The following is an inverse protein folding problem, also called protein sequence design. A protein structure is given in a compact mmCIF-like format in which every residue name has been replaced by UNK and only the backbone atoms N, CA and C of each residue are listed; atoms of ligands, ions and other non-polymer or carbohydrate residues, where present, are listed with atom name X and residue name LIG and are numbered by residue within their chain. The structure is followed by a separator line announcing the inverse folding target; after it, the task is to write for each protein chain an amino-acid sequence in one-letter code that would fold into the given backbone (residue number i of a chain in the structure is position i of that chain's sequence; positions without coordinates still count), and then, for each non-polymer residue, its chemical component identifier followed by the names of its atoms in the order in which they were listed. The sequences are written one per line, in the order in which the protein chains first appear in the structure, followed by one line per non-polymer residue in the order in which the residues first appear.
data_IF_287258046086
#
_entry.id   IF_287258046086
#
_cell.length_a   1.000
_cell.length_b   1.000
_cell.length_c   1.000
_cell.angle_alpha   90.00
_cell.angle_beta   90.00
_cell.angle_gamma   90.00
#
_symmetry.space_group_name_H-M   'P 1'
#
loop_
_entity.id
_entity.type
_entity.pdbx_description
1 polymer ?
#
# COMPACT_ATOMS: atom_id res chain seq x y z
N UNK A 1 -30.69 22.89 22.51
CA UNK A 1 -31.05 22.31 21.11
C UNK A 1 -29.77 22.93 20.39
N UNK A 2 -28.67 22.32 20.40
CA UNK A 2 -29.32 20.56 19.42
C UNK A 2 -28.11 19.61 19.19
N UNK A 3 -28.49 18.69 19.80
CA UNK A 3 -28.08 17.04 19.55
C UNK A 3 -26.39 17.40 19.17
N UNK A 4 -25.19 16.79 19.76
CA UNK A 4 -25.36 15.45 19.89
C UNK A 4 -25.25 14.41 18.86
N UNK A 5 -24.23 14.34 18.05
CA UNK A 5 -23.66 13.39 16.84
C UNK A 5 -23.07 12.21 17.53
N UNK A 6 -23.73 11.05 17.79
CA UNK A 6 -23.39 9.86 17.28
C UNK A 6 -21.51 9.67 17.29
N UNK A 7 -21.03 9.13 18.81
CA UNK A 7 -20.16 8.50 18.74
C UNK A 7 -20.83 6.69 17.91
N UNK A 8 -20.07 7.14 16.70
CA UNK A 8 -20.09 5.37 15.79
C UNK A 8 -18.67 4.76 16.73
N UNK A 9 -18.76 4.40 17.53
CA UNK A 9 -18.17 3.47 18.00
C UNK A 9 -17.25 2.50 17.09
N UNK A 10 -16.20 2.80 16.46
CA UNK A 10 -15.58 1.61 15.38
C UNK A 10 -15.38 0.39 16.25
N UNK A 11 -15.39 -0.68 14.80
CA UNK A 11 -15.64 -1.85 15.26
C UNK A 11 -14.24 -2.08 16.14
N UNK A 12 -14.61 -3.23 17.31
CA UNK A 12 -13.17 -3.55 18.30
C UNK A 12 -12.51 -4.53 17.67
N UNK A 13 -11.38 -3.94 17.08
CA UNK A 13 -10.52 -4.63 17.04
C UNK A 13 -9.13 -4.70 18.36
N UNK A 14 -8.66 -5.56 18.68
CA UNK A 14 -7.66 -6.23 19.96
C UNK A 14 -6.83 -4.76 19.88
N UNK A 15 -6.48 -4.44 21.10
CA UNK A 15 -5.68 -2.94 21.01
C UNK A 15 -4.28 -3.78 20.58
N UNK A 16 -4.03 -2.37 19.57
CA UNK A 16 -2.68 -2.63 18.71
C UNK A 16 -1.30 -2.85 19.64
N UNK A 17 -1.09 -4.06 19.74
CA UNK A 17 0.35 -4.00 19.60
C UNK A 17 1.16 -2.64 19.93
N UNK A 18 2.06 -2.51 20.28
CA UNK A 18 2.89 -1.50 20.13
C UNK A 18 3.33 -1.30 18.77
N UNK A 19 3.44 -2.15 17.88
CA UNK A 19 4.05 -2.67 17.08
C UNK A 19 3.34 -1.62 15.48
N UNK A 20 2.11 -2.27 15.96
CA UNK A 20 0.88 -1.54 15.38
C UNK A 20 1.21 -0.43 15.10
N UNK A 21 0.87 0.46 16.82
CA UNK A 21 0.77 1.42 16.50
C UNK A 21 2.22 2.54 16.11
N UNK A 22 3.29 2.04 16.32
CA UNK A 22 4.24 2.81 15.25
C UNK A 22 4.22 2.50 13.66
N UNK A 23 3.45 1.19 13.52
CA UNK A 23 3.58 1.41 11.42
C UNK A 23 2.65 2.18 11.38
N UNK A 24 1.87 1.95 12.00
CA UNK A 24 0.74 3.90 11.58
C UNK A 24 1.10 4.70 11.90
N UNK A 25 2.11 4.96 12.65
CA UNK A 25 2.52 6.66 12.75
C UNK A 25 3.59 6.73 11.59
N UNK A 26 4.17 5.52 11.51
CA UNK A 26 4.74 6.21 9.69
C UNK A 26 4.40 5.95 8.71
N UNK A 27 3.02 5.47 8.32
CA UNK A 27 2.60 5.30 7.30
C UNK A 27 1.56 6.86 7.25
N UNK A 28 1.44 6.91 8.00
CA UNK A 28 0.23 8.46 7.72
C UNK A 28 1.31 9.39 7.80
N UNK A 29 2.62 9.50 8.41
CA UNK A 29 3.73 10.53 8.12
C UNK A 29 3.76 10.26 6.23
N UNK A 30 4.14 8.89 5.85
CA UNK A 30 4.21 9.00 4.63
C UNK A 30 2.96 9.40 3.60
N UNK A 31 1.86 8.93 3.90
CA UNK A 31 0.66 9.69 3.34
C UNK A 31 0.81 11.23 3.31
N UNK A 32 0.91 11.60 4.23
CA UNK A 32 1.13 13.07 3.97
C UNK A 32 1.78 13.49 3.23
N UNK A 33 2.99 12.82 3.24
CA UNK A 33 3.96 13.75 2.84
C UNK A 33 3.95 13.47 1.13
N UNK A 34 3.62 11.92 0.52
CA UNK A 34 2.46 12.31 -0.88
C UNK A 34 1.58 13.01 -1.26
N UNK A 35 0.85 13.34 -0.29
CA UNK A 35 -0.45 14.29 -0.18
C UNK A 35 0.26 15.78 -1.08
N UNK A 36 1.07 16.53 0.21
CA UNK A 36 2.00 17.35 -0.28
C UNK A 36 2.89 17.07 -1.48
N UNK A 37 3.74 15.87 -1.73
CA UNK A 37 3.81 16.48 -3.20
C UNK A 37 3.28 16.29 -4.24
N UNK A 38 1.88 15.49 -4.18
CA UNK A 38 1.03 15.57 -5.44
C UNK A 38 -0.07 17.06 -5.09
N UNK A 39 0.04 17.83 -4.12
CA UNK A 39 -0.56 18.95 -4.34
C UNK A 39 0.38 20.20 -4.99
N UNK A 40 1.55 19.34 -4.51
CA UNK A 40 2.46 20.73 -5.28
C UNK A 40 2.93 20.67 -6.62
N UNK A 41 2.60 19.57 -7.21
CA UNK A 41 2.44 18.78 -8.48
C UNK A 41 1.06 19.44 -9.45
N UNK A 42 0.32 19.16 -8.67
CA UNK A 42 -0.96 20.33 -9.28
C UNK A 42 -1.40 21.74 -9.34
N UNK A 43 -0.15 22.12 -8.34
CA UNK A 43 -0.37 23.68 -8.12
C UNK A 43 0.68 24.27 -9.47
N UNK A 44 1.76 23.23 -9.69
CA UNK A 44 2.71 24.24 -10.97
C UNK A 44 1.37 24.29 -12.01
N UNK A 45 2.59 25.62 -12.90
CA UNK A 45 1.73 25.64 -14.18
C UNK A 45 1.78 24.89 -14.80
N UNK A 46 0.97 24.59 -16.12
CA UNK A 46 1.21 23.36 -17.23
C UNK A 46 2.89 23.55 -17.67
N UNK A 47 3.23 22.34 -17.30
CA UNK A 47 4.47 21.78 -17.91
C UNK A 47 4.55 22.42 -19.86
N UNK A 48 6.16 22.79 -19.74
CA UNK A 48 6.42 22.98 -21.25
C UNK A 48 6.52 21.56 -21.63
N UNK A 49 6.20 21.52 -22.87
CA UNK A 49 5.94 19.97 -23.57
C UNK A 49 7.54 19.13 -23.82
N UNK A 50 8.61 19.41 -22.97
CA UNK A 50 9.57 18.61 -22.49
C UNK A 50 9.64 18.37 -20.81
N UNK A 51 9.01 18.96 -20.29
CA UNK A 51 8.67 18.99 -18.69
C UNK A 51 7.84 17.46 -18.00
N UNK A 52 6.21 17.73 -19.33
CA UNK A 52 5.14 17.04 -19.24
C UNK A 52 5.10 15.80 -18.97
N UNK A 53 5.99 15.18 -19.54
CA UNK A 53 6.79 13.62 -19.49
C UNK A 53 6.99 13.22 -17.82
N UNK A 54 7.70 13.92 -17.54
CA UNK A 54 8.47 13.79 -16.37
C UNK A 54 7.65 13.90 -15.31
N UNK A 55 6.65 15.22 -15.30
CA UNK A 55 5.82 15.18 -13.78
C UNK A 55 4.71 14.62 -14.11
N UNK A 56 4.35 13.82 -15.68
CA UNK A 56 3.23 12.83 -14.95
C UNK A 56 3.74 11.61 -14.77
N UNK A 57 5.21 11.18 -15.21
CA UNK A 57 5.74 10.08 -14.08
C UNK A 57 5.75 9.77 -12.84
N UNK A 58 6.13 11.27 -12.45
CA UNK A 58 5.71 11.22 -10.99
C UNK A 58 4.59 11.40 -10.38
N UNK A 59 4.01 12.19 -10.71
CA UNK A 59 2.42 11.92 -10.21
C UNK A 59 1.87 10.42 -9.98
N UNK A 60 1.98 9.84 -11.52
CA UNK A 60 1.87 8.33 -11.52
C UNK A 60 1.85 7.88 -10.05
N UNK A 61 3.69 8.07 -9.99
CA UNK A 61 4.30 7.09 -8.78
C UNK A 61 3.90 7.45 -7.91
N UNK A 62 3.81 8.74 -7.22
CA UNK A 62 3.02 9.27 -6.35
C UNK A 62 2.07 8.74 -5.56
N UNK A 63 1.20 8.45 -6.70
CA UNK A 63 -0.52 8.10 -6.57
C UNK A 63 -0.58 6.32 -5.95
N UNK A 64 0.46 5.91 -6.96
CA UNK A 64 0.26 4.24 -6.71
C UNK A 64 1.24 3.97 -5.58
N UNK A 65 1.91 5.17 -4.71
CA UNK A 65 2.70 4.37 -3.91
C UNK A 65 1.50 5.22 -2.76
N UNK A 66 0.72 6.14 -2.93
CA UNK A 66 -0.47 6.66 -1.87
C UNK A 66 -1.30 5.59 -1.77
N UNK A 67 -2.01 4.98 -2.76
CA UNK A 67 -2.57 3.90 -2.89
C UNK A 67 -2.41 2.57 -1.77
N UNK A 68 -0.93 2.21 -2.45
CA UNK A 68 -0.54 1.11 -1.43
C UNK A 68 -0.39 1.76 0.03
N UNK A 69 -0.16 3.19 0.34
CA UNK A 69 0.10 3.22 1.71
C UNK A 69 -1.60 3.40 2.40
N UNK A 70 -2.38 3.99 1.72
CA UNK A 70 -4.01 4.00 2.18
C UNK A 70 -4.29 2.25 2.37
N UNK A 71 -4.25 0.99 1.29
CA UNK A 71 -4.58 0.15 1.42
C UNK A 71 -4.02 -0.26 2.78
N UNK A 72 -2.44 -0.11 3.26
CA UNK A 72 -2.04 -0.92 4.58
C UNK A 72 -2.70 0.03 6.00
N UNK A 73 -3.10 1.16 5.91
CA UNK A 73 -3.79 1.68 6.64
C UNK A 73 -5.09 1.05 6.99
N UNK A 74 -6.08 1.02 5.81
CA UNK A 74 -7.32 0.14 5.87
C UNK A 74 -7.16 -1.02 6.58
N UNK A 75 -5.58 -2.04 6.41
CA UNK A 75 -5.73 -3.08 6.79
C UNK A 75 -5.44 -2.88 8.22
N UNK A 76 -4.38 -1.86 8.88
CA UNK A 76 -4.45 -1.86 10.37
C UNK A 76 -5.74 -1.62 10.40
N UNK A 77 -6.61 -0.55 10.12
CA UNK A 77 -7.67 -0.59 10.73
C UNK A 77 -9.17 -1.74 10.91
N UNK A 78 -8.52 -2.65 9.27
CA UNK A 78 -9.76 -4.12 9.47
C UNK A 78 -9.05 -4.79 10.57
N UNK A 79 -7.74 -4.47 11.21
CA UNK A 79 -7.14 -6.12 12.19
C UNK A 79 -6.74 -6.68 11.62
N UNK A 80 -6.44 -6.66 9.87
CA UNK A 80 -5.87 -7.79 8.51
C UNK A 80 -4.29 -7.33 8.43
N UNK A 81 -3.71 -6.28 9.14
CA UNK A 81 -2.24 -5.96 8.83
C UNK A 81 -1.39 -7.08 9.54
N UNK A 82 -0.55 -7.38 8.44
CA UNK A 82 0.68 -8.43 8.89
C UNK A 82 0.28 -9.95 7.99
N UNK A 83 -1.07 -9.75 7.23
CA UNK A 83 -1.35 -11.28 6.59
C UNK A 83 -1.21 -11.14 5.50
N UNK A 84 -0.45 -12.08 4.61
CA UNK A 84 -0.21 -11.99 3.21
C UNK A 84 -2.00 -12.11 2.63
N UNK A 85 -2.37 -11.44 1.46
CA UNK A 85 -3.26 -11.43 1.00
C UNK A 85 -3.46 -12.52 -0.12
N UNK A 86 -2.51 -13.24 -0.39
CA UNK A 86 -2.57 -14.21 -1.35
C UNK A 86 -2.42 -15.70 -0.78
N UNK A 87 -1.76 -15.79 0.41
CA UNK A 87 -1.60 -17.02 0.86
C UNK A 87 -2.15 -16.77 2.33
N UNK A 88 -3.02 -15.88 2.95
CA UNK A 88 -3.26 -15.88 4.15
C UNK A 88 -2.54 -16.20 5.29
N UNK A 89 -1.30 -16.33 5.02
CA UNK A 89 -0.27 -16.71 6.21
C UNK A 89 0.56 -14.98 6.92
N UNK A 90 0.91 -15.36 7.80
CA UNK A 90 1.37 -14.36 9.09
C UNK A 90 2.72 -13.83 8.11
N UNK A 91 3.08 -12.23 7.88
CA UNK A 91 3.92 -11.61 7.58
C UNK A 91 5.17 -11.41 8.62
N UNK A 92 6.37 -11.85 8.52
CA UNK A 92 7.22 -11.71 9.81
C UNK A 92 7.08 -9.86 10.25
N UNK A 93 7.47 -9.88 11.06
CA UNK A 93 7.19 -8.72 12.05
C UNK A 93 8.32 -7.85 11.41
N UNK A 94 9.90 -8.70 11.17
CA UNK A 94 11.33 -7.67 10.45
C UNK A 94 10.55 -7.36 9.33
N UNK A 95 10.06 -7.83 8.52
CA UNK A 95 9.63 -7.38 7.74
C UNK A 95 8.37 -6.16 7.25
N UNK A 96 7.68 -6.05 8.15
CA UNK A 96 6.66 -4.87 8.66
C UNK A 96 7.52 -3.56 8.97
N UNK A 97 8.82 -4.31 9.89
CA UNK A 97 9.24 -3.52 10.71
C UNK A 97 9.97 -1.92 9.04
N UNK A 98 10.89 -3.14 8.24
CA UNK A 98 11.36 -2.40 7.01
C UNK A 98 10.36 -1.30 5.77
N UNK A 99 9.14 -2.45 5.66
CA UNK A 99 8.26 -2.08 4.67
C UNK A 99 6.80 -1.97 5.05
N UNK A 100 6.59 -1.24 6.10
CA UNK A 100 4.74 -1.44 6.35
C UNK A 100 3.99 -1.35 5.81
N UNK A 101 4.71 -0.85 4.25
CA UNK A 101 3.46 -1.00 3.35
C UNK A 101 2.32 -2.62 2.55
N UNK A 102 3.24 -3.13 3.16
CA UNK A 102 3.54 -4.72 2.52
C UNK A 102 2.52 -5.58 2.13
N UNK A 103 1.61 -6.16 1.34
CA UNK A 103 0.81 -7.26 1.62
C UNK A 103 0.59 -8.07 1.26
N UNK A 104 2.58 -8.78 1.01
CA UNK A 104 2.72 -10.12 0.59
C UNK A 104 3.72 -10.69 1.53
N UNK A 105 3.75 -11.56 1.66
CA UNK A 105 4.77 -12.36 2.06
C UNK A 105 5.61 -12.94 1.12
N UNK A 106 7.51 -13.11 1.71
CA UNK A 106 8.37 -12.52 0.63
C UNK A 106 8.62 -14.08 -0.39
N UNK A 107 7.68 -15.44 0.28
CA UNK A 107 7.52 -16.35 -0.81
C UNK A 107 6.80 -15.93 -1.60
N UNK A 108 5.28 -15.29 -1.81
CA UNK A 108 4.61 -14.70 -2.47
C UNK A 108 5.10 -13.95 -3.53
N UNK A 109 6.17 -12.68 -3.06
CA UNK A 109 6.24 -11.37 -3.64
C UNK A 109 7.13 -12.20 -4.59
N UNK A 110 8.49 -12.79 -3.87
CA UNK A 110 9.17 -13.83 -5.25
C UNK A 110 8.23 -14.49 -6.07
N UNK A 111 7.53 -15.11 -5.57
CA UNK A 111 6.86 -15.74 -7.07
C UNK A 111 6.11 -15.08 -7.96
N UNK A 112 5.60 -13.90 -7.46
CA UNK A 112 4.85 -12.85 -8.44
C UNK A 112 5.85 -12.10 -9.21
N UNK A 113 6.82 -11.65 -9.07
CA UNK A 113 8.02 -10.93 -9.33
C UNK A 113 8.84 -12.65 -10.87
N UNK A 114 9.01 -13.51 -10.27
CA UNK A 114 9.20 -14.56 -10.72
C UNK A 114 8.37 -14.56 -12.37
N UNK A 115 7.11 -14.37 -11.86
CA UNK A 115 5.99 -14.41 -12.67
C UNK A 115 5.95 -13.76 -13.71
N UNK A 116 6.18 -12.30 -13.52
CA UNK A 116 6.35 -11.01 -14.13
C UNK A 116 7.79 -11.22 -15.08
N UNK A 117 8.71 -11.91 -14.57
CA UNK A 117 9.95 -11.85 -15.29
C UNK A 117 10.20 -13.38 -16.30
N UNK A 118 9.01 -14.37 -15.93
CA UNK A 118 9.10 -15.88 -17.05
C UNK A 118 7.45 -15.22 -18.06
N UNK A 119 7.11 -13.99 -17.95
CA UNK A 119 6.38 -13.58 -18.93
C UNK A 119 6.79 -13.49 -20.28
N UNK A 120 7.73 -13.66 -20.61
CA UNK A 120 8.57 -14.15 -22.26
C UNK A 120 8.40 -15.60 -22.57
N UNK A 121 7.80 -16.62 -22.04
CA UNK A 121 7.88 -18.00 -22.51
C UNK A 121 6.48 -18.07 -23.06
N UNK A 122 5.73 -18.29 -24.39
CA UNK A 122 4.80 -19.11 -24.41
C UNK A 122 4.99 -20.77 -24.63
N UNK A 123 4.02 -21.30 -23.96
CA UNK A 123 3.84 -23.10 -24.47
C UNK A 123 4.44 -23.64 -23.40
N UNK A 124 3.86 -24.54 -22.87
CA UNK A 124 2.68 -25.26 -23.22
C UNK A 124 1.47 -26.30 -22.14
N UNK A 125 0.57 -26.85 -22.36
CA UNK A 125 -0.16 -27.18 -21.50
C UNK A 125 0.16 -28.52 -21.61
N UNK A 126 0.26 -29.28 -20.39
CA UNK A 126 0.71 -30.59 -20.18
C UNK A 126 -0.05 -31.06 -18.82
N UNK A 127 -2.06 -31.20 -19.90
CA UNK A 127 -2.95 -32.06 -19.68
C UNK A 127 -2.62 -33.12 -20.28
N UNK A 128 -2.43 -34.47 -19.10
CA UNK A 128 -2.15 -35.30 -19.21
C UNK A 128 -3.34 -37.03 -19.76
N UNK A 129 -2.75 -37.59 -20.70
CA UNK A 129 -3.42 -39.13 -20.81
C UNK A 129 -2.06 -40.27 -20.73
#
# INVERSE_FOLDING_TARGET
MTQLLSSESPPTVPPPSADHARHWQRLEAERRFRLEQLAALDAEAPPTPRHESVQQALRIAATTALDEIEAALGRLQDGRYGVCVTCALPIPAERLDVLPMTSLCMACHYNEQNCRLAGSGRGGDGRGA
#
